data_IF_685116643908
#
_entry.id   IF_685116643908
#
_cell.length_a   1.000
_cell.length_b   1.000
_cell.length_c   1.000
_cell.angle_alpha   90.00
_cell.angle_beta   90.00
_cell.angle_gamma   90.00
#
_symmetry.space_group_name_H-M   'P 1'
#
loop_
_entity.id
_entity.type
_entity.pdbx_description
1 polymer ?
#
# COMPACT_ATOMS: atom_id res chain seq x y z
N UNK A 1 -22.68 1.26 -30.23
CA UNK A 1 -22.24 0.74 -28.67
C UNK A 1 -20.89 1.69 -29.42
N UNK A 2 -20.44 2.81 -28.41
CA UNK A 2 -19.43 3.40 -27.87
C UNK A 2 -18.34 2.95 -28.04
N UNK A 3 -16.94 2.15 -28.52
CA UNK A 3 -16.02 1.81 -28.05
C UNK A 3 -15.35 2.25 -27.02
N UNK A 4 -15.19 1.92 -25.77
CA UNK A 4 -14.52 2.37 -24.31
C UNK A 4 -13.45 2.64 -24.86
N UNK A 5 -12.52 4.13 -24.73
CA UNK A 5 -11.42 4.39 -25.10
C UNK A 5 -10.69 3.83 -24.15
N UNK A 6 -9.24 3.17 -24.80
CA UNK A 6 -8.16 2.80 -24.17
C UNK A 6 -7.58 3.64 -23.16
N UNK A 7 -7.14 2.98 -22.01
CA UNK A 7 -6.59 3.70 -20.57
C UNK A 7 -5.21 4.55 -21.36
N UNK A 8 -4.65 4.53 -22.33
CA UNK A 8 -3.55 4.95 -22.65
C UNK A 8 -3.88 6.25 -23.47
N UNK A 9 -4.89 6.23 -24.31
CA UNK A 9 -5.70 6.90 -24.95
C UNK A 9 -6.28 8.24 -24.16
N UNK A 10 -6.99 7.50 -22.98
CA UNK A 10 -7.43 8.64 -21.88
C UNK A 10 -6.28 9.40 -21.00
N UNK A 11 -5.18 8.50 -21.22
CA UNK A 11 -3.88 9.21 -20.39
C UNK A 11 -3.73 10.54 -21.11
N UNK A 12 -3.24 10.45 -22.19
CA UNK A 12 -2.90 11.56 -23.19
C UNK A 12 -4.05 12.78 -23.66
N UNK A 13 -5.24 12.47 -23.19
CA UNK A 13 -6.50 13.26 -22.67
C UNK A 13 -6.22 13.80 -21.65
N UNK A 14 -5.42 13.54 -20.76
CA UNK A 14 -4.89 14.40 -19.32
C UNK A 14 -4.21 15.75 -19.57
N UNK A 15 -4.25 16.46 -18.58
CA UNK A 15 -3.54 17.95 -18.80
C UNK A 15 -2.12 17.91 -18.61
N UNK A 16 -1.00 17.98 -19.53
CA UNK A 16 0.36 17.88 -18.99
C UNK A 16 0.43 17.74 -17.33
N UNK A 17 0.71 18.57 -16.82
CA UNK A 17 0.83 18.36 -15.37
C UNK A 17 0.70 17.27 -14.80
N UNK A 18 -1.26 16.46 -15.04
CA UNK A 18 -1.30 15.83 -14.03
C UNK A 18 -0.92 14.53 -14.87
N UNK A 19 -0.03 14.52 -16.21
CA UNK A 19 0.56 13.31 -16.78
C UNK A 19 1.72 12.89 -15.86
N UNK A 20 2.19 14.49 -15.58
CA UNK A 20 3.70 14.07 -15.17
C UNK A 20 3.75 13.55 -13.35
N UNK A 21 2.62 14.50 -13.02
CA UNK A 21 1.95 13.65 -11.33
C UNK A 21 1.83 12.02 -11.31
N UNK A 22 0.76 12.30 -12.09
CA UNK A 22 0.44 10.62 -12.42
C UNK A 22 1.82 9.29 -12.53
N UNK A 23 2.70 10.04 -13.57
CA UNK A 23 3.86 9.52 -13.78
C UNK A 23 4.33 8.70 -12.69
N UNK A 24 5.27 10.63 -12.09
CA UNK A 24 5.79 10.41 -10.64
C UNK A 24 5.23 9.01 -9.70
N UNK A 25 4.03 9.16 -9.52
CA UNK A 25 3.19 8.75 -8.54
C UNK A 25 3.36 6.75 -9.17
N UNK A 26 2.78 6.52 -10.12
CA UNK A 26 3.13 5.63 -10.67
C UNK A 26 4.42 4.73 -10.10
N UNK A 27 5.73 5.41 -10.51
CA UNK A 27 7.14 4.96 -9.87
C UNK A 27 7.02 5.41 -8.33
N UNK A 28 6.78 5.51 -7.67
CA UNK A 28 7.10 5.63 -6.44
C UNK A 28 5.85 4.44 -5.27
N UNK A 29 4.69 4.52 -6.24
CA UNK A 29 3.35 3.94 -5.31
C UNK A 29 3.93 2.75 -4.44
N UNK A 30 4.55 1.97 -5.04
CA UNK A 30 5.21 0.48 -4.23
C UNK A 30 5.51 0.89 -2.96
N UNK A 31 6.53 2.01 -3.21
CA UNK A 31 7.26 2.57 -1.58
C UNK A 31 6.84 3.46 -0.98
N UNK A 32 6.00 3.97 -1.55
CA UNK A 32 5.36 5.13 -0.50
C UNK A 32 3.98 4.01 0.52
N UNK A 33 3.11 3.65 -0.55
CA UNK A 33 1.90 3.61 0.10
C UNK A 33 1.70 2.11 0.14
N UNK A 34 1.04 1.52 1.29
CA UNK A 34 0.52 0.35 1.58
C UNK A 34 -0.59 0.04 1.67
N UNK A 35 -1.61 -0.77 0.46
CA UNK A 35 -3.01 -0.81 0.15
C UNK A 35 -3.22 -1.10 -1.35
N UNK A 36 -4.41 -0.80 -1.53
CA UNK A 36 -4.69 -0.61 -3.20
C UNK A 36 -4.19 0.75 -3.35
N UNK A 37 -3.58 0.27 -4.95
CA UNK A 37 -2.44 1.21 -5.28
C UNK A 37 -3.67 1.30 -6.72
N UNK A 38 -4.64 1.04 -6.87
CA UNK A 38 -5.64 1.53 -8.08
C UNK A 38 -5.73 3.23 -8.49
N UNK A 39 -4.92 3.54 -9.28
CA UNK A 39 -5.26 5.13 -9.48
C UNK A 39 -6.77 5.11 -10.83
N UNK A 40 -7.98 5.55 -11.17
CA UNK A 40 -8.46 4.89 -11.77
C UNK A 40 -8.19 6.20 -12.63
N UNK A 41 -9.14 6.26 -13.95
CA UNK A 41 -9.66 7.45 -15.24
C UNK A 41 -10.84 7.39 -14.57
N UNK A 42 -11.39 9.10 -15.12
CA UNK A 42 -12.93 9.38 -14.96
C UNK A 42 -13.05 10.12 -16.02
N UNK A 43 -13.90 9.68 -16.59
CA UNK A 43 -14.37 10.91 -18.14
C UNK A 43 -15.81 11.29 -17.42
N UNK A 44 -15.77 12.90 -17.22
CA UNK A 44 -16.63 13.23 -16.69
C UNK A 44 -16.99 14.45 -18.29
N UNK A 45 -18.45 13.86 -18.65
CA UNK A 45 -18.87 14.70 -19.86
C UNK A 45 -20.13 15.90 -19.06
N UNK A 46 -19.56 16.87 -19.78
CA UNK A 46 -20.88 18.30 -19.73
C UNK A 46 -21.73 18.10 -20.48
N UNK A 47 -22.93 18.18 -20.22
CA UNK A 47 -24.12 17.62 -21.49
C UNK A 47 -24.37 19.14 -22.19
N UNK A 48 -24.02 20.26 -20.93
CA UNK A 48 -24.62 21.76 -22.00
C UNK A 48 -23.56 22.25 -23.01
N UNK A 49 -22.34 22.00 -22.86
CA UNK A 49 -21.07 22.49 -23.37
C UNK A 49 -20.61 21.47 -24.30
N UNK A 50 -21.30 20.07 -24.01
CA UNK A 50 -20.25 18.56 -24.90
C UNK A 50 -19.03 18.07 -24.68
N UNK A 51 -18.55 19.41 -23.95
CA UNK A 51 -17.09 18.97 -23.52
C UNK A 51 -16.97 17.72 -22.38
N UNK A 52 -15.97 17.09 -22.64
CA UNK A 52 -15.20 15.82 -22.04
C UNK A 52 -14.08 16.18 -21.20
N UNK A 53 -14.05 15.87 -19.61
CA UNK A 53 -12.42 15.81 -19.18
C UNK A 53 -12.22 14.63 -18.28
N UNK A 54 -11.10 14.41 -18.29
CA UNK A 54 -10.41 13.61 -18.00
C UNK A 54 -9.69 13.57 -16.88
N UNK A 55 -9.84 13.15 -15.74
CA UNK A 55 -9.47 13.33 -14.14
C UNK A 55 -9.00 11.98 -13.72
N UNK A 56 -7.59 12.63 -13.07
CA UNK A 56 -7.12 11.08 -12.16
C UNK A 56 -8.00 11.16 -11.04
N UNK A 57 -8.60 9.42 -10.51
CA UNK A 57 -9.31 9.51 -9.29
C UNK A 57 -8.29 8.48 -8.30
N UNK A 58 -7.89 9.36 -7.11
CA UNK A 58 -6.76 8.84 -6.12
C UNK A 58 -7.35 7.98 -5.05
N UNK A 59 -7.49 7.18 -4.78
CA UNK A 59 -7.57 6.55 -3.20
C UNK A 59 -6.94 7.40 -2.25
N UNK A 60 -7.93 7.79 -0.74
CA UNK A 60 -7.41 7.99 0.33
C UNK A 60 -6.57 7.53 0.55
N UNK A 61 -5.20 8.47 0.96
CA UNK A 61 -4.18 7.97 1.93
C UNK A 61 -4.25 8.69 3.05
N UNK A 62 -3.96 7.66 4.01
CA UNK A 62 -3.80 8.23 5.37
C UNK A 62 -2.20 7.78 6.06
N UNK A 63 -1.78 8.92 6.14
CA UNK A 63 -0.35 9.12 7.02
C UNK A 63 -0.93 8.65 8.61
N UNK A 64 -0.75 7.04 9.01
CA UNK A 64 -0.62 6.70 10.30
C UNK A 64 0.72 6.35 10.93
N UNK A 65 0.29 5.99 12.27
CA UNK A 65 1.09 5.24 13.35
C UNK A 65 0.76 4.34 13.68
N UNK A 66 1.01 2.96 13.36
CA UNK A 66 0.55 1.77 13.88
C UNK A 66 1.91 1.11 14.85
N UNK A 67 1.43 0.71 16.21
CA UNK A 67 2.18 0.14 17.05
C UNK A 67 2.62 -1.41 16.69
N UNK A 68 3.94 -1.55 16.57
CA UNK A 68 3.64 -3.07 16.11
C UNK A 68 4.56 -3.66 17.83
N UNK A 69 3.74 -4.74 18.50
CA UNK A 69 4.16 -5.46 19.37
C UNK A 69 5.52 -5.75 19.44
N UNK A 70 6.13 -6.62 18.47
CA UNK A 70 6.89 -7.22 17.94
C UNK A 70 7.72 -6.54 17.84
N UNK A 71 7.90 -5.48 17.27
CA UNK A 71 9.48 -4.54 17.02
C UNK A 71 9.20 -3.34 18.38
N UNK A 72 8.00 -3.49 19.24
CA UNK A 72 8.19 -2.47 20.43
C UNK A 72 8.08 -0.70 19.98
N UNK A 73 7.24 -0.48 18.80
CA UNK A 73 7.72 0.47 18.28
C UNK A 73 6.14 1.31 17.63
N UNK A 74 6.10 2.67 17.75
CA UNK A 74 4.83 2.83 16.26
C UNK A 74 5.64 2.43 15.24
N UNK A 75 5.20 2.57 14.18
CA UNK A 75 6.08 2.42 12.53
C UNK A 75 4.85 3.33 11.69
N UNK A 76 5.60 4.71 11.20
CA UNK A 76 4.71 5.50 10.55
C UNK A 76 4.67 4.85 8.75
N UNK A 77 3.37 4.87 8.62
CA UNK A 77 3.13 4.24 7.08
C UNK A 77 2.54 5.23 6.85
N UNK A 78 2.12 4.76 5.29
CA UNK A 78 1.34 6.01 4.55
C UNK A 78 0.04 4.63 4.08
N UNK A 79 -0.96 4.84 4.33
CA UNK A 79 -1.97 3.83 4.21
C UNK A 79 -3.50 3.91 3.59
N UNK A 80 -3.96 3.46 3.01
CA UNK A 80 -5.48 3.36 2.45
C UNK A 80 -6.39 2.70 3.64
N UNK A 81 -7.52 3.44 3.66
CA UNK A 81 -8.65 3.31 4.38
C UNK A 81 -8.94 1.45 4.30
N UNK A 82 -8.83 1.15 3.22
CA UNK A 82 -9.28 -0.23 3.35
C UNK A 82 -8.20 -0.80 3.92
N UNK A 83 -6.65 -0.68 3.94
CA UNK A 83 -6.22 -1.53 4.44
C UNK A 83 -5.93 -1.51 5.80
N UNK A 84 -6.21 -0.29 5.92
CA UNK A 84 -6.28 -0.03 7.90
C UNK A 84 -7.63 -1.31 8.77
N UNK A 85 -8.95 -0.90 7.59
CA UNK A 85 -9.63 -1.64 8.37
C UNK A 85 -9.14 -3.69 8.64
N UNK A 86 -8.60 -4.22 7.24
CA UNK A 86 -8.14 -4.89 6.83
C UNK A 86 -7.30 -5.42 8.28
N UNK A 87 -6.30 -4.89 8.76
CA UNK A 87 -5.13 -4.34 9.83
C UNK A 87 -6.07 -4.46 11.15
N UNK A 88 -7.62 -3.74 11.42
CA UNK A 88 -8.02 -4.11 12.65
C UNK A 88 -8.58 -5.12 12.62
N UNK A 89 -9.45 -5.48 11.67
CA UNK A 89 -10.16 -7.13 11.41
C UNK A 89 -9.16 -8.51 11.85
N UNK A 90 -8.11 -8.02 11.24
CA UNK A 90 -6.82 -9.10 11.57
C UNK A 90 -6.50 -9.19 12.82
N UNK A 91 -6.44 -8.21 13.82
CA UNK A 91 -6.24 -7.96 15.08
C UNK A 91 -4.48 -7.24 15.16
N UNK A 92 -4.44 -6.43 14.57
CA UNK A 92 -3.69 -5.28 14.63
C UNK A 92 -2.83 -5.85 13.37
N UNK A 93 -1.53 -4.54 13.29
CA UNK A 93 -0.44 -4.88 12.30
C UNK A 93 0.75 -6.27 12.27
N UNK A 94 0.89 -6.61 13.05
CA UNK A 94 1.72 -7.65 13.27
C UNK A 94 0.81 -8.52 12.96
N UNK A 95 0.12 -8.84 13.32
CA UNK A 95 -0.79 -10.33 12.64
C UNK A 95 -1.45 -10.01 11.46
N UNK A 96 -1.49 -8.82 11.25
CA UNK A 96 -2.00 -8.34 9.26
C UNK A 96 -1.18 -8.89 8.43
N UNK A 97 0.55 -8.58 9.06
CA UNK A 97 1.97 -8.63 8.18
C UNK A 97 2.00 -10.29 8.48
N UNK A 98 1.65 -11.52 9.04
CA UNK A 98 2.00 -12.49 9.43
C UNK A 98 1.37 -13.54 8.65
N UNK A 99 0.02 -13.40 8.41
CA UNK A 99 -1.22 -13.56 7.97
C UNK A 99 -1.43 -13.64 6.06
N UNK A 100 -1.01 -12.01 6.36
CA UNK A 100 -1.18 -12.15 4.81
C UNK A 100 0.43 -12.41 3.81
N UNK A 101 -0.26 -13.47 2.45
CA UNK A 101 1.24 -13.80 1.99
C UNK A 101 1.19 -12.20 1.18
N UNK A 102 2.90 -12.26 0.81
CA UNK A 102 3.67 -11.70 -0.19
C UNK A 102 2.85 -10.67 -1.17
N UNK A 103 2.61 -11.83 -2.02
CA UNK A 103 1.92 -11.49 -2.85
C UNK A 103 0.53 -10.31 -3.02
N UNK A 104 -0.10 -10.51 -1.82
CA UNK A 104 -1.11 -9.36 -1.40
C UNK A 104 -0.85 -7.96 -1.01
N UNK A 105 0.70 -7.84 -0.19
CA UNK A 105 0.56 -6.90 0.54
C UNK A 105 0.81 -5.95 -0.38
N UNK A 106 1.17 -6.12 -2.18
CA UNK A 106 1.33 -5.17 -3.12
C UNK A 106 2.11 -3.67 -3.07
N UNK A 107 3.17 -3.83 -1.39
CA UNK A 107 3.93 -2.81 -1.14
C UNK A 107 5.13 -2.99 -1.05
N UNK A 108 6.05 -2.40 -1.20
CA UNK A 108 7.67 -2.81 -0.85
C UNK A 108 8.20 -2.41 0.18
N UNK A 109 6.96 -1.37 1.24
CA UNK A 109 7.42 -1.22 2.73
C UNK A 109 6.67 -1.88 3.38
N UNK A 110 5.30 -2.58 2.80
CA UNK A 110 4.94 -3.73 3.56
C UNK A 110 5.90 -4.83 3.93
N UNK A 111 6.29 -5.18 2.36
CA UNK A 111 7.27 -6.53 2.49
C UNK A 111 8.26 -6.34 3.30
N UNK A 112 9.27 -5.31 3.30
CA UNK A 112 10.05 -5.02 4.04
C UNK A 112 10.12 -4.86 5.67
N UNK A 113 8.53 -4.37 6.12
CA UNK A 113 8.38 -4.45 7.50
C UNK A 113 8.04 -5.65 7.84
N UNK A 114 7.23 -6.61 7.12
CA UNK A 114 7.39 -8.47 7.41
C UNK A 114 8.42 -9.25 7.50
N UNK A 115 9.65 -8.74 6.78
CA UNK A 115 10.48 -9.21 6.71
C UNK A 115 11.48 -8.68 8.05
N UNK A 116 11.31 -7.42 8.38
CA UNK A 116 12.05 -7.16 9.77
C UNK A 116 10.90 -7.71 10.85
N UNK A 117 9.80 -8.12 10.83
CA UNK A 117 8.73 -8.98 12.29
C UNK A 117 9.24 -9.88 12.56
N UNK A 118 9.44 -10.36 11.14
CA UNK A 118 9.54 -12.10 11.31
C UNK A 118 11.41 -12.64 11.34
N UNK A 119 12.12 -11.70 11.55
CA UNK A 119 13.85 -11.49 11.88
C UNK A 119 13.39 -11.06 13.12
N UNK A 120 12.97 -10.64 13.59
CA UNK A 120 12.84 -9.82 14.91
C UNK A 120 12.31 -11.00 16.02
N UNK A 121 11.29 -11.93 15.17
CA UNK A 121 10.17 -12.95 15.90
C UNK A 121 11.23 -14.35 15.64
N UNK A 122 12.07 -14.69 14.80
CA UNK A 122 13.29 -15.26 14.94
C UNK A 122 14.20 -15.58 16.11
N UNK A 123 15.01 -13.87 15.98
CA UNK A 123 15.85 -13.78 16.70
C UNK A 123 15.26 -13.86 18.18
N UNK A 124 14.20 -13.40 18.64
CA UNK A 124 13.62 -13.60 20.49
C UNK A 124 13.16 -14.98 20.33
N UNK A 125 13.05 -15.76 19.32
CA UNK A 125 12.68 -17.32 19.64
C UNK A 125 14.16 -17.75 19.90
N UNK A 126 14.96 -17.39 18.98
CA UNK A 126 16.53 -18.41 19.42
C UNK A 126 17.20 -17.38 20.90
N UNK A 127 16.92 -16.64 21.44
CA UNK A 127 17.18 -16.11 22.68
C UNK A 127 16.20 -16.69 23.69
N UNK A 128 15.35 -16.93 23.56
CA UNK A 128 14.74 -17.90 24.59
C UNK A 128 15.06 -19.69 24.50
N UNK A 129 15.46 -20.05 23.62
CA UNK A 129 15.73 -21.50 23.50
C UNK A 129 17.28 -21.42 24.19
N UNK A 130 18.02 -20.05 23.63
CA UNK A 130 19.28 -20.56 24.59
C UNK A 130 19.32 -20.06 25.43
N UNK A 131 18.44 -19.38 26.46
CA UNK A 131 18.28 -18.92 27.30
C UNK A 131 17.75 -20.57 28.77
N UNK A 132 17.35 -21.22 27.68
CA UNK A 132 16.59 -22.53 28.39
C UNK A 132 17.85 -23.80 27.80
N UNK A 133 18.40 -23.41 26.88
CA UNK A 133 19.14 -25.24 27.02
C UNK A 133 20.68 -24.73 26.82
N UNK A 134 21.25 -23.94 27.10
CA UNK A 134 22.30 -22.99 26.90
C UNK A 134 22.80 -23.13 25.49
N UNK A 135 23.85 -22.18 25.16
CA UNK A 135 24.32 -22.39 23.79
C UNK A 135 24.94 -23.58 23.25
N UNK A 136 24.30 -23.55 21.74
CA UNK A 136 24.55 -24.55 20.77
C UNK A 136 26.28 -24.48 21.26
N UNK A 137 26.65 -25.76 20.73
CA UNK A 137 28.41 -26.05 20.59
C UNK A 137 28.42 -25.77 19.06
#
# INVERSE_FOLDING_TARGET
MSKAASAQELLKRLIPPAQEAFARLQACKRKVIWGDNQITLRVRQYPKSKDERVSLVMPQWHKVHLYSEVLDRKVPLTMTNSTLRMIEDMGGLDSYLLKTPESKLKSDTASALKWEVLTTLRRKRYLEWVAKNGSPK
#
